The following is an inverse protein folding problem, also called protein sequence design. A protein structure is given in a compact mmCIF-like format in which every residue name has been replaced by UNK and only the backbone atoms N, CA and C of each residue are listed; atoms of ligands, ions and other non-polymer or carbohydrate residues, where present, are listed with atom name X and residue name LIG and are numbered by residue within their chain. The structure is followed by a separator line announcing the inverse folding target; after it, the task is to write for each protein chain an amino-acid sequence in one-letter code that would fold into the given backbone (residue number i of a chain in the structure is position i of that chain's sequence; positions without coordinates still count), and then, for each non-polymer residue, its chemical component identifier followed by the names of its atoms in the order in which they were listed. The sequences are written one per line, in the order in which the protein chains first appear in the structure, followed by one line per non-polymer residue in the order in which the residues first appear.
data_IF_742280411809
#
_entry.id   IF_742280411809
#
_cell.length_a   1.000
_cell.length_b   1.000
_cell.length_c   1.000
_cell.angle_alpha   90.00
_cell.angle_beta   90.00
_cell.angle_gamma   90.00
#
_symmetry.space_group_name_H-M   'P 1'
#
loop_
_entity.id
_entity.type
_entity.pdbx_description
1 polymer ?
#
# COMPACT_ATOMS: atom_id res chain seq x y z
N UNK A 1 31.73 -1.30 -16.99
CA UNK A 1 31.50 -2.25 -18.36
C UNK A 1 30.30 -3.34 -17.81
N UNK A 2 29.42 -2.91 -18.65
CA UNK A 2 28.52 -4.09 -18.86
C UNK A 2 28.05 -5.64 -17.87
N UNK A 3 26.67 -5.70 -17.38
CA UNK A 3 26.03 -6.94 -17.14
C UNK A 3 26.20 -7.76 -15.69
N UNK A 4 25.02 -7.75 -15.16
CA UNK A 4 23.54 -8.51 -15.00
C UNK A 4 23.96 -9.99 -14.68
N UNK A 5 23.02 -10.41 -13.97
CA UNK A 5 22.44 -11.92 -13.66
C UNK A 5 23.09 -12.96 -13.20
N UNK A 6 22.59 -13.98 -12.52
CA UNK A 6 20.97 -14.29 -12.01
C UNK A 6 20.75 -15.48 -10.91
N UNK A 7 19.68 -15.53 -10.21
CA UNK A 7 19.34 -17.33 -9.63
C UNK A 7 18.94 -17.98 -8.36
N UNK A 8 18.04 -18.18 -7.39
CA UNK A 8 16.21 -18.18 -7.42
C UNK A 8 15.93 -19.23 -6.77
N UNK A 9 14.72 -19.12 -6.00
CA UNK A 9 13.85 -19.69 -5.75
C UNK A 9 12.15 -18.81 -5.52
N UNK A 10 10.91 -18.85 -5.82
CA UNK A 10 10.37 -19.63 -6.75
C UNK A 10 9.67 -18.78 -7.81
N UNK A 11 9.14 -19.11 -8.94
CA UNK A 11 8.27 -18.01 -9.73
C UNK A 11 7.02 -17.95 -9.79
N UNK A 12 6.28 -16.76 -10.12
CA UNK A 12 5.34 -16.99 -11.28
C UNK A 12 4.43 -16.04 -10.82
N UNK A 13 3.93 -15.13 -11.88
CA UNK A 13 3.39 -14.18 -12.63
C UNK A 13 2.20 -13.41 -11.63
N UNK A 14 2.99 -12.05 -11.36
CA UNK A 14 1.78 -11.03 -11.36
C UNK A 14 1.83 -9.95 -11.95
N UNK A 15 2.67 -9.91 -12.81
CA UNK A 15 3.92 -8.85 -12.77
C UNK A 15 3.41 -7.07 -13.18
N UNK A 16 1.85 -7.03 -13.72
CA UNK A 16 1.78 -6.28 -15.02
C UNK A 16 -0.22 -5.95 -14.82
N UNK A 17 -0.57 -5.26 -13.60
CA UNK A 17 -1.64 -4.39 -13.27
C UNK A 17 -1.44 -2.83 -13.57
N UNK A 18 -0.24 -2.12 -13.19
CA UNK A 18 0.30 -1.22 -13.15
C UNK A 18 1.07 -0.09 -13.97
N UNK A 19 0.99 -1.13 -15.45
CA UNK A 19 1.45 -0.38 -16.73
C UNK A 19 0.52 0.03 -17.58
N UNK A 20 -0.61 -0.16 -17.07
CA UNK A 20 -2.11 -0.62 -18.31
C UNK A 20 -2.71 0.90 -17.99
N UNK A 21 -2.32 2.08 -17.08
CA UNK A 21 -2.46 3.55 -16.84
C UNK A 21 -1.78 3.99 -17.64
N UNK A 22 -0.99 3.84 -18.95
CA UNK A 22 -0.17 4.95 -19.49
C UNK A 22 1.18 5.28 -19.42
N UNK A 23 1.83 4.79 -19.68
CA UNK A 23 3.11 5.57 -19.99
C UNK A 23 3.47 5.08 -21.37
N UNK A 24 2.39 5.20 -22.42
CA UNK A 24 2.35 5.24 -23.71
C UNK A 24 1.51 5.99 -24.96
N UNK A 25 0.24 6.80 -23.62
CA UNK A 25 -0.76 7.37 -24.79
C UNK A 25 -0.39 9.11 -24.54
N UNK A 26 1.09 9.34 -23.43
CA UNK A 26 1.28 11.03 -24.16
C UNK A 26 1.76 11.08 -25.18
N UNK A 27 2.15 10.07 -26.30
CA UNK A 27 3.51 10.92 -27.40
C UNK A 27 2.17 10.12 -29.01
N UNK A 28 1.12 9.55 -29.13
CA UNK A 28 0.39 9.42 -30.43
C UNK A 28 -1.28 9.72 -29.82
N UNK A 29 -1.06 11.14 -29.45
CA UNK A 29 -3.33 11.33 -29.65
C UNK A 29 -3.12 11.89 -31.10
N UNK A 30 -3.83 10.60 -31.65
CA UNK A 30 -4.92 10.53 -33.04
C UNK A 30 -5.41 9.30 -32.92
N UNK A 31 -5.44 8.38 -32.35
CA UNK A 31 -6.39 7.29 -33.44
C UNK A 31 -7.46 6.56 -31.72
N UNK A 32 -7.42 7.00 -31.24
CA UNK A 32 -8.16 6.22 -30.12
C UNK A 32 -9.90 5.63 -30.66
N UNK A 33 -10.59 6.16 -31.61
CA UNK A 33 -11.50 6.03 -32.13
C UNK A 33 -11.99 4.54 -33.00
N UNK A 34 -10.92 3.49 -32.98
CA UNK A 34 -11.10 2.05 -33.59
C UNK A 34 -10.48 1.58 -33.28
N UNK A 35 -9.85 1.15 -31.52
CA UNK A 35 -9.20 0.53 -30.76
C UNK A 35 -10.05 -0.68 -30.00
N UNK A 36 -10.00 -2.11 -30.19
CA UNK A 36 -10.93 -3.11 -29.20
C UNK A 36 -10.10 -3.47 -28.07
N UNK A 37 -10.82 -3.44 -26.97
CA UNK A 37 -10.12 -3.82 -25.55
C UNK A 37 -9.32 -4.89 -25.58
N UNK A 38 -9.59 -5.83 -25.96
CA UNK A 38 -8.43 -6.96 -26.31
C UNK A 38 -7.18 -6.46 -26.55
N UNK A 39 -7.34 -5.94 -28.27
CA UNK A 39 -6.04 -5.21 -28.43
C UNK A 39 -5.50 -4.20 -27.42
N UNK A 40 -5.48 -3.34 -26.84
CA UNK A 40 -5.16 -2.32 -25.77
C UNK A 40 -4.87 -3.49 -24.23
N UNK A 41 -5.46 -4.69 -23.95
CA UNK A 41 -5.13 -5.43 -23.00
C UNK A 41 -3.65 -5.96 -23.42
N UNK A 42 -3.80 -6.82 -24.72
CA UNK A 42 -2.58 -7.28 -25.00
C UNK A 42 -1.18 -6.68 -25.10
N UNK A 43 -1.51 -5.32 -25.68
CA UNK A 43 -0.56 -3.97 -25.51
C UNK A 43 0.50 -4.09 -24.51
N UNK A 44 -0.65 -3.67 -22.93
CA UNK A 44 0.36 -3.61 -22.48
C UNK A 44 1.05 -4.88 -21.40
N UNK A 45 0.11 -5.99 -21.33
CA UNK A 45 1.15 -7.36 -21.09
C UNK A 45 2.49 -7.75 -21.88
N UNK A 46 2.23 -7.20 -22.86
CA UNK A 46 3.58 -7.35 -23.84
C UNK A 46 4.95 -6.39 -23.10
N UNK A 47 4.47 -5.09 -22.53
CA UNK A 47 5.44 -4.03 -22.09
C UNK A 47 6.07 -4.56 -20.52
N UNK A 48 4.84 -4.88 -19.73
CA UNK A 48 5.31 -5.48 -18.90
C UNK A 48 6.45 -6.45 -18.62
N UNK A 49 6.76 -7.57 -19.87
CA UNK A 49 7.20 -8.80 -19.45
C UNK A 49 8.62 -8.11 -19.88
N UNK A 50 8.55 -7.03 -20.44
CA UNK A 50 10.43 -6.33 -20.58
C UNK A 50 11.04 -6.30 -19.34
N UNK A 51 10.02 -5.45 -17.94
CA UNK A 51 10.97 -5.49 -17.44
C UNK A 51 11.62 -6.32 -15.81
N UNK A 52 11.74 -7.47 -15.95
CA UNK A 52 12.43 -8.47 -15.16
C UNK A 52 13.66 -8.75 -15.43
N UNK A 53 14.30 -8.23 -13.81
CA UNK A 53 15.42 -8.90 -13.72
C UNK A 53 15.78 -9.15 -12.75
N UNK A 54 15.29 -10.55 -11.29
CA UNK A 54 16.38 -10.21 -10.15
C UNK A 54 17.20 -10.37 -10.24
N UNK A 55 18.38 -9.76 -9.59
CA UNK A 55 19.85 -10.42 -9.06
C UNK A 55 20.08 -11.16 -7.74
N UNK A 56 20.70 -11.42 -7.42
CA UNK A 56 20.91 -12.55 -5.93
C UNK A 56 21.42 -11.87 -4.99
N UNK A 57 21.09 -11.53 -3.89
CA UNK A 57 21.82 -11.52 -2.84
C UNK A 57 22.92 -12.07 -2.02
N UNK A 58 24.17 -11.41 -2.23
CA UNK A 58 24.85 -12.31 -0.62
C UNK A 58 24.37 -12.49 0.40
N UNK A 59 25.61 -13.66 1.34
CA UNK A 59 25.29 -14.02 2.80
C UNK A 59 25.71 -12.45 3.53
N UNK A 60 26.95 -12.22 2.80
CA UNK A 60 27.91 -10.82 3.36
C UNK A 60 26.72 -9.53 3.07
N UNK A 61 26.12 -9.19 2.42
CA UNK A 61 25.24 -8.34 1.87
C UNK A 61 23.85 -8.41 3.05
N UNK A 62 23.52 -9.12 3.16
CA UNK A 62 22.68 -10.06 3.87
C UNK A 62 23.11 -9.26 5.60
N UNK A 63 24.03 -9.93 5.99
CA UNK A 63 24.66 -9.53 7.26
C UNK A 63 24.79 -7.96 7.79
N UNK A 64 25.21 -7.30 6.49
CA UNK A 64 25.41 -6.09 6.31
C UNK A 64 24.15 -5.25 6.88
N UNK A 65 23.30 -6.03 5.73
CA UNK A 65 21.96 -5.06 5.90
C UNK A 65 21.07 -5.56 6.99
N UNK A 66 21.20 -6.18 7.38
CA UNK A 66 20.72 -7.09 9.27
C UNK A 66 21.36 -5.98 9.94
N UNK A 67 22.82 -5.61 10.21
CA UNK A 67 23.46 -4.53 11.12
C UNK A 67 22.93 -3.15 11.08
N UNK A 68 22.55 -3.05 9.61
CA UNK A 68 22.15 -1.43 9.74
C UNK A 68 20.70 -1.25 10.19
N UNK A 69 19.73 -2.26 9.94
CA UNK A 69 18.56 -2.47 10.22
C UNK A 69 18.00 -2.67 11.97
N UNK A 70 19.51 -3.41 12.25
CA UNK A 70 19.34 -3.60 13.51
C UNK A 70 19.83 -1.80 14.35
N UNK A 71 20.78 -1.42 13.64
CA UNK A 71 21.04 0.22 14.33
C UNK A 71 19.66 1.22 13.99
N UNK A 72 18.76 1.26 13.17
CA UNK A 72 17.37 1.57 13.06
C UNK A 72 16.34 2.00 14.02
N UNK A 73 16.04 3.04 14.75
CA UNK A 73 15.23 3.26 15.19
C UNK A 73 13.93 2.17 15.28
N UNK A 74 12.97 1.48 16.29
CA UNK A 74 12.09 0.52 15.90
C UNK A 74 10.89 1.32 15.57
N UNK A 75 10.97 2.57 15.75
CA UNK A 75 9.63 3.75 15.69
C UNK A 75 9.39 3.65 14.46
N UNK A 76 8.14 4.29 14.05
CA UNK A 76 7.81 4.88 12.16
C UNK A 76 8.52 6.36 12.03
N UNK A 77 9.58 6.00 11.11
CA UNK A 77 10.20 6.97 10.58
C UNK A 77 9.06 7.70 9.83
N UNK A 78 8.00 8.73 10.42
CA UNK A 78 7.45 9.51 9.82
C UNK A 78 7.45 10.58 8.64
N UNK A 79 7.07 10.90 7.63
CA UNK A 79 7.60 11.42 6.50
C UNK A 79 7.65 12.92 7.24
N UNK A 80 8.33 13.25 6.43
CA UNK A 80 8.29 15.11 7.18
C UNK A 80 7.49 16.09 6.69
N UNK A 81 7.05 15.32 5.38
CA UNK A 81 6.07 16.45 5.25
C UNK A 81 4.21 16.17 5.68
N UNK A 82 4.25 14.86 6.79
CA UNK A 82 3.36 14.87 7.26
C UNK A 82 3.28 14.94 8.76
N UNK A 83 4.48 14.93 9.06
CA UNK A 83 4.63 16.30 10.24
C UNK A 83 4.53 17.43 10.26
N UNK A 84 4.95 18.00 9.26
CA UNK A 84 4.94 19.50 8.66
C UNK A 84 3.91 20.35 8.87
N UNK A 85 2.47 19.90 7.69
CA UNK A 85 1.69 20.26 7.87
C UNK A 85 0.01 19.49 7.04
N UNK A 86 -0.69 19.98 7.30
CA UNK A 86 -1.91 20.59 6.34
C UNK A 86 -2.99 21.71 7.01
N UNK A 87 -2.86 21.14 7.98
CA UNK A 87 -4.24 22.17 8.74
C UNK A 87 -4.09 23.08 9.98
N UNK A 88 -3.04 23.62 10.68
CA UNK A 88 -2.33 24.16 11.51
C UNK A 88 -2.03 23.77 12.72
N UNK A 89 -2.41 22.00 12.69
CA UNK A 89 -2.02 21.68 13.96
C UNK A 89 -1.12 20.72 13.84
N UNK A 90 0.47 21.28 14.34
CA UNK A 90 1.89 20.53 14.36
C UNK A 90 1.24 18.61 15.26
N UNK A 91 1.89 17.81 14.71
CA UNK A 91 1.80 16.74 14.99
C UNK A 91 2.34 16.30 16.65
N UNK A 92 1.68 16.75 17.46
CA UNK A 92 2.31 16.42 18.80
C UNK A 92 2.51 14.74 19.29
N UNK A 93 3.99 14.42 18.81
CA UNK A 93 4.55 13.47 19.39
C UNK A 93 4.91 13.03 20.48
N UNK A 94 4.42 13.80 21.76
CA UNK A 94 4.60 13.43 23.36
C UNK A 94 3.01 12.64 23.26
N UNK A 95 2.20 12.76 22.43
CA UNK A 95 0.82 11.90 22.38
C UNK A 95 1.25 10.96 22.01
N UNK A 96 2.06 10.56 20.66
CA UNK A 96 2.25 9.15 20.29
C UNK A 96 2.25 8.01 20.96
N UNK A 97 1.00 6.98 21.33
CA UNK A 97 1.57 5.62 22.03
C UNK A 97 2.49 5.22 21.48
N UNK A 98 3.54 4.43 22.28
CA UNK A 98 4.35 3.57 22.41
C UNK A 98 4.08 2.60 23.52
N UNK A 99 3.61 1.08 23.25
CA UNK A 99 3.82 0.24 24.29
C UNK A 99 5.19 0.24 25.49
N UNK A 100 4.80 0.62 26.57
CA UNK A 100 6.36 0.51 27.52
C UNK A 100 7.05 -0.53 27.70
N UNK A 101 6.23 -2.20 27.50
CA UNK A 101 6.72 -3.28 27.22
C UNK A 101 6.82 -3.48 25.66
N UNK A 102 7.88 -3.81 25.32
CA UNK A 102 8.00 -4.37 23.38
C UNK A 102 9.25 -5.21 23.26
N UNK A 103 8.94 -5.81 22.49
CA UNK A 103 9.72 -6.51 21.62
C UNK A 103 11.30 -6.45 21.49
N UNK A 104 11.83 -4.83 21.59
CA UNK A 104 13.11 -4.01 21.11
C UNK A 104 13.53 -3.44 22.34
N UNK A 105 12.92 -2.68 23.11
CA UNK A 105 13.79 -2.20 24.37
C UNK A 105 13.00 -3.05 25.66
N UNK A 106 13.01 -4.03 25.42
CA UNK A 106 11.91 -4.71 26.63
C UNK A 106 11.81 -6.44 26.40
N UNK A 107 13.11 -6.95 25.41
CA UNK A 107 12.87 -7.84 24.88
C UNK A 107 13.10 -9.27 25.54
N UNK A 108 13.51 -9.25 26.55
CA UNK A 108 13.52 -10.54 27.55
C UNK A 108 12.37 -11.20 28.36
N UNK A 109 11.56 -9.65 28.95
CA UNK A 109 10.37 -9.52 29.30
C UNK A 109 9.02 -9.67 28.64
N UNK A 110 9.12 -9.35 27.18
CA UNK A 110 8.10 -9.04 26.10
C UNK A 110 8.18 -10.80 25.86
N UNK A 111 9.10 -11.65 25.84
CA UNK A 111 9.22 -12.76 25.27
C UNK A 111 8.82 -13.91 26.07
N UNK A 112 8.25 -13.48 27.86
CA UNK A 112 8.11 -14.44 28.93
C UNK A 112 6.34 -13.89 28.74
N UNK A 113 5.94 -13.12 28.12
CA UNK A 113 4.54 -12.91 27.65
C UNK A 113 4.08 -14.20 27.18
N UNK A 114 2.38 -14.44 26.68
CA UNK A 114 2.09 -15.04 25.99
C UNK A 114 1.23 -13.95 24.57
N UNK A 115 0.82 -14.58 23.53
CA UNK A 115 0.40 -13.85 22.68
C UNK A 115 -0.50 -12.72 23.12
N UNK A 116 -1.62 -13.16 23.91
CA UNK A 116 -2.44 -12.74 24.42
C UNK A 116 -2.28 -11.80 25.32
N UNK A 117 -1.20 -12.13 26.49
CA UNK A 117 -0.82 -10.84 27.18
C UNK A 117 -0.59 -9.62 26.31
N UNK A 118 0.36 -10.04 25.11
CA UNK A 118 1.10 -9.05 24.31
C UNK A 118 0.20 -8.02 23.56
N UNK A 119 -0.99 -8.65 23.25
CA UNK A 119 -2.05 -7.94 22.64
C UNK A 119 -2.38 -7.18 23.69
N UNK A 120 -2.54 -7.38 24.93
CA UNK A 120 -2.96 -6.84 25.97
C UNK A 120 -2.15 -5.43 26.31
N UNK A 121 -1.11 -5.78 26.61
CA UNK A 121 0.07 -5.01 26.95
C UNK A 121 0.37 -3.46 26.09
N UNK A 122 -0.17 -4.12 24.25
CA UNK A 122 -0.19 -3.50 23.23
C UNK A 122 -1.42 -2.11 23.00
N UNK A 123 -2.35 -2.60 23.97
CA UNK A 123 -3.48 -1.63 23.85
C UNK A 123 -3.43 -0.57 24.00
N UNK A 124 -3.41 0.56 23.45
CA UNK A 124 -3.90 2.35 23.51
C UNK A 124 -4.49 2.46 25.21
N UNK A 125 -4.21 3.09 26.11
CA UNK A 125 -4.72 3.65 27.19
C UNK A 125 -6.03 4.31 26.81
N UNK A 126 -7.33 4.27 27.11
CA UNK A 126 -8.67 4.14 26.94
C UNK A 126 -8.79 6.11 27.16
N UNK A 127 -8.09 6.48 28.04
CA UNK A 127 -8.30 7.81 28.44
C UNK A 127 -7.30 8.38 27.33
N UNK A 128 -6.32 8.19 26.57
CA UNK A 128 -5.52 8.51 25.28
C UNK A 128 -5.79 8.62 24.23
N UNK A 129 -6.74 7.55 24.69
CA UNK A 129 -7.36 6.89 22.53
C UNK A 129 -8.13 7.92 21.88
N UNK A 130 -8.95 8.94 22.78
CA UNK A 130 -10.08 9.79 22.95
C UNK A 130 -9.28 11.31 22.81
N UNK A 131 -8.25 11.25 23.38
CA UNK A 131 -7.74 12.58 23.29
C UNK A 131 -6.33 12.26 22.14
N UNK A 132 -5.87 11.29 21.21
CA UNK A 132 -5.07 11.69 20.41
C UNK A 132 -5.91 12.26 19.21
N UNK A 133 -5.23 13.20 18.56
CA UNK A 133 -5.42 13.59 16.76
C UNK A 133 -5.54 12.60 15.95
N UNK A 134 -6.72 12.61 14.63
CA UNK A 134 -6.28 11.46 13.67
C UNK A 134 -4.90 11.25 12.95
N UNK A 135 -3.85 11.80 13.01
CA UNK A 135 -2.98 11.62 12.52
C UNK A 135 -2.03 11.51 13.81
N UNK A 136 -1.94 11.18 15.19
CA UNK A 136 -1.16 10.87 15.88
C UNK A 136 -1.74 9.43 16.36
N UNK A 137 -3.46 8.89 16.63
CA UNK A 137 -3.73 7.74 16.38
C UNK A 137 -2.92 7.20 15.04
N UNK A 138 -2.53 7.82 13.78
CA UNK A 138 -2.16 6.86 12.88
C UNK A 138 -0.91 6.38 13.24
N UNK A 139 -0.13 7.30 13.56
CA UNK A 139 1.17 6.60 14.24
C UNK A 139 0.83 5.97 15.09
N UNK A 140 0.30 6.12 16.22
CA UNK A 140 0.29 5.76 17.09
C UNK A 140 0.04 3.80 16.77
N UNK A 141 -0.82 3.51 15.96
CA UNK A 141 -1.57 2.30 15.35
C UNK A 141 0.08 1.78 14.60
N UNK A 142 0.73 2.72 13.81
CA UNK A 142 1.90 2.29 12.31
C UNK A 142 2.79 1.82 13.78
N UNK A 143 3.23 1.98 15.28
CA UNK A 143 3.73 1.34 16.44
C UNK A 143 2.98 0.96 16.97
N UNK A 144 2.34 -0.12 16.63
CA UNK A 144 1.46 -0.90 17.09
C UNK A 144 2.83 -2.51 16.95
N UNK A 145 2.69 -3.57 18.23
CA UNK A 145 4.18 -4.11 18.93
C UNK A 145 3.99 -5.28 17.57
N UNK A 146 2.92 -5.93 17.59
CA UNK A 146 2.47 -6.76 16.71
C UNK A 146 1.97 -6.99 15.28
N UNK A 147 2.34 -5.45 14.53
CA UNK A 147 1.45 -5.32 12.87
C UNK A 147 2.63 -6.22 12.48
N UNK A 148 3.47 -6.86 12.44
CA UNK A 148 4.16 -8.41 11.64
C UNK A 148 3.03 -9.40 11.29
N UNK A 149 2.14 -9.48 12.48
CA UNK A 149 0.86 -10.79 12.57
C UNK A 149 0.45 -10.30 11.47
N UNK A 150 0.40 -9.33 10.57
CA UNK A 150 -0.62 -9.56 9.43
C UNK A 150 -0.33 -9.96 8.44
N UNK A 151 1.09 -10.65 8.40
CA UNK A 151 1.54 -11.23 7.05
C UNK A 151 1.77 -13.26 7.83
N UNK A 152 0.96 -13.61 9.20
CA UNK A 152 0.65 -14.53 9.81
C UNK A 152 -0.58 -15.37 9.09
N UNK A 153 -1.23 -15.07 8.13
CA UNK A 153 -2.54 -15.82 7.94
C UNK A 153 -2.70 -15.43 6.02
N UNK A 154 -3.22 -16.24 5.49
CA UNK A 154 -3.48 -17.19 4.19
C UNK A 154 -3.54 -15.33 3.50
N UNK A 155 -4.12 -14.11 3.70
CA UNK A 155 -4.15 -12.68 2.96
C UNK A 155 -3.48 -11.96 3.50
N UNK A 156 -3.36 -10.49 3.48
CA UNK A 156 -2.81 -9.53 4.21
C UNK A 156 -4.29 -8.86 4.20
N UNK A 157 -5.55 -8.93 3.73
CA UNK A 157 -6.92 -8.75 4.42
C UNK A 157 -7.41 -9.91 5.64
N UNK A 158 -6.89 -10.88 5.63
CA UNK A 158 -7.31 -11.82 6.72
C UNK A 158 -5.95 -11.37 7.83
N UNK A 159 -5.27 -11.03 7.40
CA UNK A 159 -4.28 -10.86 8.90
C UNK A 159 -4.94 -9.54 9.47
N UNK A 160 -4.61 -8.50 8.40
CA UNK A 160 -5.87 -7.07 9.38
C UNK A 160 -6.75 -7.57 9.69
N UNK A 161 -7.98 -7.93 9.22
CA UNK A 161 -9.03 -8.35 9.47
C UNK A 161 -9.30 -9.13 11.32
N UNK A 162 -7.67 -9.50 11.19
CA UNK A 162 -7.72 -10.16 13.21
C UNK A 162 -7.16 -8.94 13.93
N UNK A 163 -6.22 -8.18 13.14
CA UNK A 163 -5.71 -7.03 13.67
C UNK A 163 -6.50 -6.14 13.77
N UNK A 164 -7.22 -5.65 13.82
CA UNK A 164 -8.21 -4.20 13.94
C UNK A 164 -8.83 -4.90 14.82
N UNK A 165 -9.54 -6.37 14.32
CA UNK A 165 -10.29 -6.83 16.32
C UNK A 165 -9.85 -6.72 17.55
N UNK A 166 -8.36 -7.08 17.13
CA UNK A 166 -7.56 -7.46 18.50
C UNK A 166 -7.12 -6.04 19.21
N UNK A 167 -6.92 -4.93 18.03
CA UNK A 167 -6.16 -3.70 18.77
C UNK A 167 -7.36 -2.49 19.07
N UNK A 168 -7.07 -2.08 20.10
CA UNK A 168 -7.99 -0.78 20.23
C UNK A 168 -7.66 0.58 19.04
N UNK A 169 -6.20 1.13 19.01
CA UNK A 169 -6.21 2.10 17.87
C UNK A 169 -6.49 1.89 16.79
N UNK A 170 -7.26 0.61 15.94
CA UNK A 170 -7.31 0.64 14.55
C UNK A 170 -8.70 0.40 14.53
N UNK A 171 -9.50 -0.23 15.85
CA UNK A 171 -10.79 0.15 16.05
C UNK A 171 -11.28 1.29 15.92
N UNK A 172 -10.38 2.33 16.81
CA UNK A 172 -10.66 3.61 17.33
C UNK A 172 -10.59 4.59 15.30
N UNK A 173 -9.48 4.40 15.12
CA UNK A 173 -9.02 4.80 14.02
C UNK A 173 -10.12 4.66 12.56
N UNK A 174 -10.56 3.63 12.64
CA UNK A 174 -11.71 3.17 11.37
C UNK A 174 -13.04 3.90 11.89
N UNK A 175 -12.96 4.73 12.56
CA UNK A 175 -14.16 4.99 13.43
C UNK A 175 -14.35 6.52 12.81
N UNK A 176 -13.34 7.20 13.07
CA UNK A 176 -12.70 8.79 12.67
C UNK A 176 -13.51 8.85 11.19
N UNK A 177 -14.68 9.97 11.36
CA UNK A 177 -14.88 10.64 10.11
C UNK A 177 -13.59 11.38 8.75
N UNK A 178 -12.83 11.52 9.42
CA UNK A 178 -11.22 11.87 8.77
C UNK A 178 -10.39 11.53 8.67
N UNK A 179 -10.74 10.00 8.99
CA UNK A 179 -9.33 8.80 8.61
C UNK A 179 -8.76 8.73 7.36
N UNK A 180 -9.78 8.79 6.42
CA UNK A 180 -9.53 8.75 4.74
C UNK A 180 -8.13 9.72 4.40
N UNK A 181 -8.94 11.24 4.22
CA UNK A 181 -8.45 11.83 3.97
C UNK A 181 -6.86 12.37 5.20
N UNK A 182 -7.01 11.88 6.35
CA UNK A 182 -5.32 11.74 6.88
C UNK A 182 -5.11 10.41 6.70
N UNK A 183 -4.96 9.66 5.84
CA UNK A 183 -4.58 8.42 5.80
C UNK A 183 -4.02 8.80 4.83
N UNK A 184 -4.62 9.62 3.71
CA UNK A 184 -4.20 10.15 2.28
C UNK A 184 -3.54 10.77 2.30
N UNK A 185 -2.85 11.63 3.36
CA UNK A 185 -2.29 12.83 4.17
C UNK A 185 -1.35 12.08 4.11
N UNK A 186 -0.63 10.98 4.90
CA UNK A 186 0.56 9.96 5.04
C UNK A 186 0.67 9.86 3.64
N UNK A 187 0.28 8.98 2.78
CA UNK A 187 0.09 8.12 1.87
C UNK A 187 0.59 8.74 0.92
N UNK A 188 0.10 10.22 0.71
CA UNK A 188 1.02 10.92 -0.42
C UNK A 188 2.55 11.61 -0.19
N UNK A 189 2.37 12.15 1.62
CA UNK A 189 3.53 12.43 1.78
C UNK A 189 4.80 11.16 2.09
N UNK A 190 4.35 10.06 1.76
CA UNK A 190 5.54 8.97 1.46
C UNK A 190 6.43 8.46 0.45
N UNK A 191 7.90 9.18 0.60
CA UNK A 191 8.59 8.66 -0.54
C UNK A 191 9.42 7.49 0.00
N UNK A 192 8.81 6.19 -1.24
CA UNK A 192 9.33 5.12 -0.60
C UNK A 192 11.09 4.56 -0.49
N UNK A 193 11.99 5.29 -1.49
CA UNK A 193 13.22 5.34 -1.12
C UNK A 193 13.77 5.61 -0.01
N UNK A 194 13.12 6.79 0.30
CA UNK A 194 13.54 7.35 2.08
C UNK A 194 12.79 6.38 2.95
N UNK A 195 11.38 5.85 2.96
CA UNK A 195 10.64 5.12 4.01
C UNK A 195 11.57 4.04 3.73
N UNK A 196 11.80 3.37 2.86
CA UNK A 196 12.92 2.33 2.60
C UNK A 196 14.69 2.36 3.87
N UNK A 197 15.07 3.59 3.21
CA UNK A 197 16.06 3.54 3.87
C UNK A 197 16.49 4.09 5.50
N UNK A 198 15.22 4.54 5.72
CA UNK A 198 14.90 5.15 7.22
C UNK A 198 14.05 4.40 8.15
N UNK A 199 13.02 3.66 7.44
CA UNK A 199 12.11 2.80 8.41
C UNK A 199 12.55 0.96 8.33
N UNK A 200 12.92 0.40 9.86
CA UNK A 200 13.43 -0.50 9.84
C UNK A 200 12.36 -1.59 9.47
N UNK A 201 10.70 -1.42 9.91
CA UNK A 201 9.71 -2.17 9.31
C UNK A 201 9.15 -1.62 8.09
N UNK A 202 9.74 -1.07 7.33
CA UNK A 202 9.53 -0.17 5.99
C UNK A 202 8.16 -1.11 5.24
N UNK A 203 8.63 -1.94 4.80
CA UNK A 203 7.72 -3.18 4.12
C UNK A 203 6.47 -3.26 5.09
N UNK A 204 6.12 -3.57 6.25
CA UNK A 204 5.31 -3.71 7.21
C UNK A 204 4.50 -2.57 7.19
N UNK A 205 5.11 -1.68 7.72
CA UNK A 205 4.18 -0.22 7.44
C UNK A 205 2.97 0.04 6.64
N UNK A 206 4.10 0.02 4.77
CA UNK A 206 3.16 0.35 4.15
C UNK A 206 2.13 -0.86 3.99
N UNK A 207 2.41 -2.24 4.24
CA UNK A 207 0.88 -2.98 3.94
C UNK A 207 -0.16 -2.80 5.13
N UNK A 208 0.26 -2.59 5.72
CA UNK A 208 -0.46 -1.99 7.08
C UNK A 208 -1.30 -0.41 6.80
N UNK A 209 -0.59 0.79 5.88
CA UNK A 209 -0.99 1.53 5.11
C UNK A 209 -2.29 1.15 4.50
N UNK A 210 -1.71 0.63 3.78
CA UNK A 210 -2.42 0.43 2.26
C UNK A 210 -3.62 -0.74 2.77
N UNK A 211 -3.55 -1.70 3.86
CA UNK A 211 -4.87 -2.50 4.29
C UNK A 211 -5.79 -1.48 5.14
N UNK A 212 -4.86 -0.03 5.99
CA UNK A 212 -6.24 0.72 6.29
C UNK A 212 -7.03 1.60 5.23
N UNK A 213 -5.58 2.01 3.65
CA UNK A 213 -6.70 2.73 2.80
C UNK A 213 -7.20 1.93 2.13
N UNK A 214 -7.58 0.52 1.98
CA UNK A 214 -8.49 -0.61 1.84
C UNK A 214 -9.66 -0.55 2.18
N UNK A 215 -9.94 -0.17 3.63
CA UNK A 215 -10.71 -0.75 4.38
C UNK A 215 -12.20 0.44 4.21
N UNK A 216 -13.30 -0.16 3.81
CA UNK A 216 -14.33 0.31 3.75
C UNK A 216 -14.84 1.47 4.43
N UNK A 217 -14.72 1.61 5.58
CA UNK A 217 -14.89 2.90 6.54
C UNK A 217 -14.29 4.07 5.54
N UNK A 218 -12.69 3.77 5.67
CA UNK A 218 -11.72 4.52 5.44
C UNK A 218 -12.53 5.25 3.58
N UNK A 219 -12.68 4.02 3.04
CA UNK A 219 -12.68 4.71 1.66
C UNK A 219 -14.16 5.44 1.46
N UNK A 220 -15.32 5.22 2.12
CA UNK A 220 -16.03 6.08 2.06
C UNK A 220 -16.18 7.21 2.72
N UNK A 221 -15.03 7.38 3.75
CA UNK A 221 -15.27 8.96 4.16
C UNK A 221 -14.28 9.83 3.10
N UNK A 222 -14.06 9.54 2.18
CA UNK A 222 -13.17 10.14 1.14
C UNK A 222 -14.46 10.76 -0.06
N UNK A 223 -14.31 12.52 -0.21
CA UNK A 223 -14.94 13.19 -0.84
C UNK A 223 -14.21 12.30 -2.44
N UNK A 224 -15.08 12.84 -3.03
CA UNK A 224 -15.01 12.68 -5.23
C UNK A 224 -13.53 13.01 -5.55
N UNK A 225 -13.32 14.36 -4.46
CA UNK A 225 -11.63 14.87 -5.00
C UNK A 225 -10.69 14.58 -4.49
N UNK A 226 -10.99 13.68 -3.29
CA UNK A 226 -9.90 13.11 -2.71
C UNK A 226 -9.72 11.55 -2.89
N UNK A 227 -10.91 10.89 -3.61
CA UNK A 227 -11.34 9.40 -4.76
C UNK A 227 -10.16 10.19 -5.94
N UNK A 228 -10.15 10.72 -6.65
CA UNK A 228 -9.65 11.38 -7.93
C UNK A 228 -7.58 11.36 -7.64
N UNK A 229 -7.58 12.53 -6.26
CA UNK A 229 -6.41 12.61 -5.44
C UNK A 229 -5.64 11.26 -5.08
N UNK A 230 -6.43 10.31 -4.88
CA UNK A 230 -6.13 9.26 -4.49
C UNK A 230 -5.61 8.01 -5.49
N UNK A 231 -6.34 7.74 -6.21
CA UNK A 231 -6.29 7.31 -7.70
C UNK A 231 -5.03 7.91 -8.30
N UNK A 232 -4.61 9.33 -8.59
CA UNK A 232 -3.65 9.67 -9.24
C UNK A 232 -2.40 9.26 -8.58
N UNK A 233 -2.69 9.17 -6.97
CA UNK A 233 -1.13 8.52 -6.48
C UNK A 233 -0.76 7.88 -6.03
N UNK A 234 -1.59 6.35 -6.46
CA UNK A 234 -1.94 5.38 -6.82
C UNK A 234 -0.93 4.92 -7.61
N UNK A 235 -1.74 5.80 -8.92
CA UNK A 235 -0.94 5.67 -10.25
C UNK A 235 0.91 5.98 -10.35
N UNK A 236 0.38 7.30 -10.18
CA UNK A 236 2.17 7.52 -9.88
C UNK A 236 3.22 6.97 -8.75
N UNK A 237 2.49 6.43 -7.83
CA UNK A 237 3.21 5.25 -6.98
C UNK A 237 3.94 4.14 -7.38
N UNK A 238 2.56 3.66 -8.34
CA UNK A 238 2.96 2.39 -8.95
C UNK A 238 3.52 2.52 -10.20
N UNK A 239 3.92 3.98 -10.84
CA UNK A 239 4.72 3.79 -12.02
C UNK A 239 6.26 4.01 -11.57
N UNK A 240 6.06 4.90 -10.01
CA UNK A 240 8.07 4.73 -9.73
C UNK A 240 7.86 3.15 -9.47
N UNK A 241 7.52 2.50 -8.50
CA UNK A 241 7.86 1.27 -8.11
C UNK A 241 7.93 0.14 -9.49
N UNK A 242 7.42 0.52 -10.80
CA UNK A 242 7.71 -0.46 -11.81
C UNK A 242 9.15 0.42 -12.49
N UNK A 243 9.34 1.72 -12.62
CA UNK A 243 10.25 2.35 -13.00
C UNK A 243 11.55 2.42 -12.71
N UNK A 244 11.74 2.13 -10.98
CA UNK A 244 12.31 2.45 -10.25
C UNK A 244 12.93 0.52 -9.67
N UNK A 245 13.94 0.68 -9.06
CA UNK A 245 14.74 -0.44 -8.38
C UNK A 245 14.19 -0.26 -7.27
N UNK A 246 13.33 0.22 -6.52
CA UNK A 246 12.67 0.32 -5.20
C UNK A 246 13.16 -0.71 -4.44
N UNK A 247 13.65 -0.71 -3.25
CA UNK A 247 14.14 -1.66 -2.09
C UNK A 247 13.06 -2.21 -1.78
N UNK A 248 12.38 -3.64 -2.31
CA UNK A 248 11.71 -4.68 -2.07
C UNK A 248 9.67 -4.11 -1.89
N UNK A 249 10.21 -3.06 -1.92
CA UNK A 249 8.43 -2.43 -2.07
C UNK A 249 7.76 -2.91 -3.38
N UNK A 250 6.25 -3.62 -3.41
CA UNK A 250 5.59 -3.88 -4.66
C UNK A 250 4.47 -3.06 -5.20
N UNK A 251 4.50 -2.68 -6.17
CA UNK A 251 3.70 -2.11 -6.86
C UNK A 251 1.65 -2.75 -7.16
N UNK A 252 1.74 -3.88 -6.73
CA UNK A 252 0.53 -4.58 -6.89
C UNK A 252 -0.30 -4.27 -5.75
N UNK A 253 0.36 -3.89 -4.47
CA UNK A 253 -0.10 -3.23 -3.42
C UNK A 253 -0.86 -1.77 -3.87
N UNK A 254 -0.21 -0.75 -4.73
CA UNK A 254 -0.72 0.13 -5.69
C UNK A 254 -2.45 0.40 -5.97
N UNK A 255 -1.82 -0.97 -6.66
CA UNK A 255 -2.97 -2.04 -7.51
C UNK A 255 -4.40 -2.25 -6.68
N UNK A 256 -3.70 -2.81 -5.58
CA UNK A 256 -4.83 -3.37 -4.80
C UNK A 256 -5.81 -2.03 -4.39
N UNK A 257 -5.00 -1.10 -3.48
CA UNK A 257 -5.90 -0.21 -2.97
C UNK A 257 -6.39 0.66 -3.71
N UNK A 258 -5.61 0.95 -4.97
CA UNK A 258 -6.92 1.82 -6.08
C UNK A 258 -7.70 1.18 -6.86
N UNK A 259 -7.97 0.05 -6.94
CA UNK A 259 -8.87 -1.00 -7.59
C UNK A 259 -10.09 -1.02 -6.28
N UNK A 260 -9.53 -1.26 -4.93
CA UNK A 260 -10.30 -1.06 -4.09
C UNK A 260 -11.14 0.21 -3.67
N UNK A 261 -10.80 1.09 -4.08
CA UNK A 261 -11.13 2.22 -3.91
C UNK A 261 -12.30 2.34 -5.15
N UNK A 262 -11.61 2.26 -6.42
CA UNK A 262 -12.44 2.00 -7.40
C UNK A 262 -13.72 1.69 -7.43
N UNK A 263 -13.75 -0.17 -6.94
CA UNK A 263 -14.80 -0.74 -6.63
C UNK A 263 -16.13 -0.30 -5.79
N UNK A 264 -15.25 1.15 -4.86
CA UNK A 264 -17.00 1.62 -4.16
C UNK A 264 -17.39 2.23 -4.89
N UNK A 265 -16.37 3.10 -5.29
CA UNK A 265 -17.11 4.56 -6.28
C UNK A 265 -16.91 4.43 -7.72
N UNK A 266 -16.98 3.48 -8.42
CA UNK A 266 -17.08 3.11 -9.57
C UNK A 266 -17.81 2.29 -10.30
N UNK A 267 -19.49 2.04 -10.10
CA UNK A 267 -20.10 0.72 -10.76
C UNK A 267 -19.67 0.03 -11.86
N UNK A 268 -19.05 1.07 -12.93
CA UNK A 268 -18.39 0.54 -14.49
C UNK A 268 -17.53 -0.57 -13.70
N UNK A 269 -16.55 -0.02 -13.42
CA UNK A 269 -15.32 -0.73 -13.01
C UNK A 269 -15.66 -1.51 -11.90
N UNK A 270 -16.34 -1.38 -10.92
CA UNK A 270 -16.71 -2.71 -9.96
C UNK A 270 -17.50 -4.21 -10.95
N UNK A 271 -18.31 -3.47 -11.77
CA UNK A 271 -18.94 -4.43 -13.12
C UNK A 271 -17.55 -5.65 -13.38
N UNK A 272 -16.65 -4.53 -14.36
CA UNK A 272 -15.69 -4.84 -15.01
C UNK A 272 -14.84 -6.10 -13.56
N UNK A 273 -14.70 -5.66 -12.60
CA UNK A 273 -13.97 -6.24 -11.97
C UNK A 273 -14.16 -7.39 -11.10
N UNK A 274 -15.82 -7.37 -10.77
CA UNK A 274 -16.69 -8.67 -10.48
C UNK A 274 -16.89 -9.84 -11.75
N UNK A 275 -16.50 -9.63 -12.51
CA UNK A 275 -16.96 -10.46 -14.13
C UNK A 275 -15.46 -11.17 -14.29
N UNK A 276 -14.25 -10.98 -13.69
CA UNK A 276 -13.14 -11.84 -13.84
C UNK A 276 -12.97 -12.61 -12.34
N UNK A 277 -13.04 -13.85 -12.16
CA UNK A 277 -12.75 -14.16 -11.01
C UNK A 277 -10.99 -14.17 -10.15
N UNK A 278 -10.41 -13.81 -11.14
CA UNK A 278 -8.89 -13.92 -10.36
C UNK A 278 -8.91 -12.26 -9.85
N UNK A 279 -9.50 -11.05 -10.74
CA UNK A 279 -9.65 -9.94 -10.16
C UNK A 279 -10.29 -9.53 -8.85
N UNK A 280 -11.74 -10.28 -9.02
CA UNK A 280 -12.49 -10.35 -7.85
C UNK A 280 -11.85 -10.61 -6.76
N UNK A 281 -11.01 -11.71 -6.83
CA UNK A 281 -10.39 -12.43 -5.67
C UNK A 281 -9.20 -11.13 -5.46
N UNK A 282 -8.59 -11.15 -5.77
CA UNK A 282 -7.22 -9.83 -5.70
C UNK A 282 -8.08 -8.62 -5.27
N UNK A 283 -9.36 -8.01 -5.49
CA UNK A 283 -9.87 -7.18 -4.62
C UNK A 283 -10.14 -7.51 -3.40
N UNK A 284 -10.58 -8.59 -3.33
CA UNK A 284 -11.19 -9.19 -1.83
C UNK A 284 -10.20 -9.50 -0.80
N UNK A 285 -9.70 -10.15 -1.68
CA UNK A 285 -8.56 -10.87 -0.26
C UNK A 285 -7.58 -9.67 0.13
N UNK A 286 -6.83 -8.60 -0.78
CA UNK A 286 -5.77 -7.93 -0.73
C UNK A 286 -4.77 -9.20 -0.91
N UNK A 287 -4.68 -10.22 -1.81
CA UNK A 287 -3.85 -11.11 -2.28
C UNK A 287 -2.53 -10.36 -2.63
N UNK A 288 -1.27 -10.92 -2.13
CA UNK A 288 0.02 -10.39 -2.72
C UNK A 288 0.22 -10.48 -3.88
N UNK A 289 -0.61 -11.47 -5.35
CA UNK A 289 -0.16 -12.31 -6.21
C UNK A 289 -1.54 -12.02 -6.69
N UNK A 290 -1.88 -11.33 -8.07
CA UNK A 290 -2.57 -11.60 -9.30
C UNK A 290 -1.75 -11.91 -10.21
N UNK A 291 -1.91 -13.10 -10.84
CA UNK A 291 -1.44 -13.03 -12.16
C UNK A 291 -2.35 -12.57 -13.58
N UNK A 292 -1.79 -11.65 -14.17
CA UNK A 292 -2.35 -10.91 -15.81
C UNK A 292 -2.44 -12.18 -15.87
N UNK A 293 -2.01 -12.98 -16.67
CA UNK A 293 -2.28 -14.11 -17.54
C UNK A 293 -3.21 -15.30 -17.34
N UNK A 294 -3.93 -14.45 -15.87
CA UNK A 294 -5.23 -14.79 -15.80
C UNK A 294 -6.18 -14.05 -16.12
N UNK A 295 -5.84 -13.10 -16.28
CA UNK A 295 -6.90 -11.75 -16.55
C UNK A 295 -7.36 -11.41 -17.69
N UNK A 296 -8.82 -11.97 -18.27
CA UNK A 296 -8.89 -11.64 -19.83
C UNK A 296 -8.44 -10.25 -20.44
N UNK A 297 -7.90 -10.21 -21.71
CA UNK A 297 -7.96 -9.27 -22.34
C UNK A 297 -8.45 -7.66 -22.35
N UNK A 298 -9.67 -8.30 -22.85
CA UNK A 298 -10.84 -6.90 -22.27
C UNK A 298 -11.18 -6.86 -21.31
N UNK A 299 -11.22 -7.75 -19.97
CA UNK A 299 -11.34 -6.85 -19.05
C UNK A 299 -10.23 -5.63 -18.82
N UNK A 300 -8.94 -6.48 -18.94
CA UNK A 300 -7.87 -5.39 -18.42
C UNK A 300 -7.96 -3.93 -19.77
N UNK A 301 -7.99 -4.48 -21.08
CA UNK A 301 -8.89 -2.76 -22.02
C UNK A 301 -9.63 -1.75 -21.31
N UNK A 302 -10.97 -2.39 -20.95
CA UNK A 302 -11.96 -1.82 -20.39
C UNK A 302 -11.91 -1.13 -18.92
N UNK A 303 -10.96 -1.59 -17.97
CA UNK A 303 -10.27 -1.05 -16.84
C UNK A 303 -9.22 0.36 -17.25
N UNK A 304 -8.71 -0.16 -18.29
CA UNK A 304 -7.98 1.01 -18.56
C UNK A 304 -8.08 1.93 -19.36
N UNK A 305 -9.30 1.88 -19.92
CA UNK A 305 -9.84 3.28 -20.70
C UNK A 305 -10.86 3.74 -19.61
N UNK A 306 -11.41 3.15 -18.32
CA UNK A 306 -12.62 3.87 -17.78
C UNK A 306 -11.70 4.61 -17.03
N UNK A 307 -10.28 3.57 -16.19
CA UNK A 307 -9.78 4.41 -15.16
C UNK A 307 -9.08 6.18 -15.76
N UNK A 308 -8.57 5.66 -16.65
CA UNK A 308 -7.87 7.22 -17.66
C UNK A 308 -8.72 8.08 -17.55
N UNK A 309 -9.93 7.96 -18.45
CA UNK A 309 -10.83 9.05 -18.85
C UNK A 309 -11.47 9.84 -17.90
N UNK A 310 -11.66 9.07 -16.43
CA UNK A 310 -12.36 9.36 -15.38
C UNK A 310 -11.52 10.30 -14.36
N UNK A 311 -10.29 9.53 -14.03
CA UNK A 311 -9.58 9.60 -12.95
C UNK A 311 -8.43 10.29 -13.47
N UNK A 312 -7.75 9.63 -14.45
CA UNK A 312 -6.33 10.34 -14.75
C UNK A 312 -6.39 11.42 -15.55
N UNK A 313 -7.21 11.56 -16.34
CA UNK A 313 -6.86 12.55 -17.42
C UNK A 313 -7.20 13.95 -16.76
N UNK A 314 -6.17 14.56 -17.22
CA UNK A 314 -6.14 16.38 -16.79
C UNK A 314 -7.37 17.17 -17.26
N UNK A 315 -8.45 17.47 -16.66
CA UNK A 315 -9.22 18.04 -17.40
C UNK A 315 -8.56 19.39 -17.89
N UNK A 316 -8.46 19.36 -19.01
CA UNK A 316 -8.01 20.39 -19.93
C UNK A 316 -8.50 21.58 -19.04
N UNK A 317 -7.19 22.55 -19.08
CA UNK A 317 -7.61 24.06 -18.32
C UNK A 317 -8.70 24.88 -19.14
N UNK A 318 -10.13 25.05 -18.80
CA UNK A 318 -10.72 25.62 -19.04
C UNK A 318 -10.73 26.97 -18.53
#
# INVERSE_FOLDING_TARGET
MKAKKPFVLARSVCMAICFLLLVAVCWSFFLVQQRSYAQVGKEVKEKIKSFVNPESVTQEELEKYQKELNAMDFKFAIPSEFQEKANSTTLDLSKVYISPINQYENRSEWLSYSVQERVALSQVPSELLGELSTDELIVTCLNYNLLGDIGLYNSLQQGFDILKKQYNGFQELLKRKDAGSRLLALYKAIDFNELYEKDRFSSIRMNTIHMLLAEESVLRSLKDREVKDFINECYAKGKELLESKSGGFRYTNEVYVGLRCLCLHDSSIKRAIERDDSLKKFVTEGAQFISIDEIDDTTVGELSVLIQERYLRERDRV
#
